data_IF_904402416451
#
_entry.id   IF_904402416451
#
_cell.length_a   1.000
_cell.length_b   1.000
_cell.length_c   1.000
_cell.angle_alpha   90.00
_cell.angle_beta   90.00
_cell.angle_gamma   90.00
#
_symmetry.space_group_name_H-M   'P 1'
#
loop_
_entity.id
_entity.type
_entity.pdbx_description
1 polymer ?
#
# COMPACT_ATOMS: atom_id res chain seq x y z
N UNK A 1 -30.10 -25.65 54.85
CA UNK A 1 -30.19 -24.00 54.57
C UNK A 1 -29.58 -24.13 52.75
N UNK A 2 -30.29 -23.66 52.09
CA UNK A 2 -29.87 -23.73 50.59
C UNK A 2 -29.50 -21.75 50.33
N UNK A 3 -28.33 -22.06 49.68
CA UNK A 3 -28.02 -20.61 49.49
C UNK A 3 -28.55 -20.59 47.75
N UNK A 4 -29.56 -19.58 47.68
CA UNK A 4 -29.91 -19.12 47.16
C UNK A 4 -29.00 -17.75 46.26
N UNK A 5 -27.65 -18.41 45.33
CA UNK A 5 -26.95 -17.59 45.11
C UNK A 5 -27.62 -16.80 43.59
N UNK A 6 -26.99 -15.36 43.94
CA UNK A 6 -28.67 -14.61 43.20
C UNK A 6 -27.93 -14.07 41.82
N UNK A 7 -28.72 -15.54 40.75
CA UNK A 7 -28.51 -15.06 39.48
C UNK A 7 -28.61 -13.85 38.67
N UNK A 8 -29.21 -12.62 39.36
CA UNK A 8 -29.47 -11.80 38.55
C UNK A 8 -28.02 -10.61 38.62
N UNK A 9 -27.29 -11.06 39.63
CA UNK A 9 -26.30 -10.01 39.79
C UNK A 9 -25.34 -11.04 39.27
N UNK A 10 -24.69 -11.75 38.99
CA UNK A 10 -24.06 -12.58 37.99
C UNK A 10 -24.39 -12.30 36.31
N UNK A 11 -25.84 -12.15 35.98
CA UNK A 11 -25.24 -11.82 34.87
C UNK A 11 -25.20 -10.35 34.35
N UNK A 12 -25.74 -9.99 35.73
CA UNK A 12 -24.90 -8.25 35.38
C UNK A 12 -23.76 -7.97 35.39
N UNK A 13 -23.07 -8.62 36.05
CA UNK A 13 -21.22 -8.48 36.03
C UNK A 13 -20.89 -9.20 34.50
N UNK A 14 -21.76 -10.01 34.18
CA UNK A 14 -20.94 -10.92 33.01
C UNK A 14 -21.04 -9.63 31.80
N UNK A 15 -22.65 -9.10 31.43
CA UNK A 15 -22.71 -7.55 31.07
C UNK A 15 -21.84 -6.68 30.97
N UNK A 16 -21.39 -6.43 32.17
CA UNK A 16 -20.44 -4.97 32.18
C UNK A 16 -18.97 -5.44 31.86
N UNK A 17 -18.09 -6.93 32.25
CA UNK A 17 -17.11 -7.94 31.63
C UNK A 17 -17.10 -7.47 30.13
N UNK A 18 -18.67 -7.97 29.40
CA UNK A 18 -18.72 -8.22 27.81
C UNK A 18 -18.51 -6.45 27.30
N UNK A 19 -19.15 -5.52 28.37
CA UNK A 19 -18.82 -3.74 28.00
C UNK A 19 -17.62 -3.59 27.65
N UNK A 20 -16.67 -3.72 29.11
CA UNK A 20 -15.66 -3.41 29.62
C UNK A 20 -14.34 -4.30 28.22
N UNK A 21 -14.56 -5.45 27.65
CA UNK A 21 -13.76 -6.16 26.88
C UNK A 21 -14.39 -5.63 25.87
N UNK A 22 -16.20 -5.18 24.96
CA UNK A 22 -16.30 -4.70 24.11
C UNK A 22 -15.24 -3.16 23.41
N UNK A 23 -15.59 -2.36 24.99
CA UNK A 23 -14.65 -0.78 25.02
C UNK A 23 -13.31 -1.47 24.83
N UNK A 24 -12.51 -2.33 25.53
CA UNK A 24 -11.07 -2.13 25.26
C UNK A 24 -10.94 -2.28 23.79
N UNK A 25 -11.63 -3.07 23.16
CA UNK A 25 -11.87 -4.01 21.85
C UNK A 25 -11.43 -2.34 21.13
N UNK A 26 -12.72 -1.61 20.98
CA UNK A 26 -12.41 -0.32 20.34
C UNK A 26 -11.96 0.48 20.40
N UNK A 27 -11.09 0.76 21.81
CA UNK A 27 -10.24 1.88 22.08
C UNK A 27 -8.67 1.36 21.45
N UNK A 28 -8.73 -0.04 21.07
CA UNK A 28 -7.49 -0.87 20.36
C UNK A 28 -7.56 -0.63 19.33
N UNK A 29 -8.62 -0.66 18.71
CA UNK A 29 -8.90 -0.25 17.13
C UNK A 29 -9.32 1.30 16.80
N UNK A 30 -9.45 2.30 17.83
CA UNK A 30 -9.23 3.33 17.07
C UNK A 30 -7.94 3.73 17.70
N UNK A 31 -7.22 3.77 17.97
CA UNK A 31 -5.44 3.67 18.94
C UNK A 31 -5.17 2.64 17.27
N UNK A 32 -5.44 1.80 17.31
CA UNK A 32 -5.54 1.04 16.25
C UNK A 32 -5.04 2.01 14.45
N UNK A 33 -6.15 2.97 14.19
CA UNK A 33 -6.24 3.43 13.16
C UNK A 33 -5.57 4.78 13.36
N UNK A 34 -4.84 5.17 14.10
CA UNK A 34 -4.68 6.62 14.62
C UNK A 34 -2.98 6.71 14.71
N UNK A 35 -2.10 4.87 14.33
CA UNK A 35 -0.81 4.62 14.44
C UNK A 35 -0.39 5.75 13.21
N UNK A 36 0.44 6.31 13.36
CA UNK A 36 0.86 7.78 12.04
C UNK A 36 2.14 7.85 12.10
N UNK A 37 2.90 6.55 11.78
CA UNK A 37 4.34 7.11 10.65
C UNK A 37 4.23 8.21 9.57
N UNK A 38 2.80 8.00 9.26
CA UNK A 38 2.39 8.68 7.85
C UNK A 38 1.96 10.21 7.92
N UNK A 39 2.01 10.59 9.41
CA UNK A 39 1.49 12.24 9.78
C UNK A 39 2.60 13.08 8.69
N UNK A 40 3.33 12.76 8.60
CA UNK A 40 3.81 13.64 7.73
C UNK A 40 5.23 12.19 6.60
N UNK A 41 5.65 13.02 5.33
CA UNK A 41 6.18 12.52 4.35
C UNK A 41 7.44 12.10 4.55
N UNK A 42 7.56 12.93 5.15
CA UNK A 42 9.40 13.60 6.43
C UNK A 42 9.41 11.88 7.05
N UNK A 43 8.14 11.69 8.36
CA UNK A 43 8.46 10.27 9.17
C UNK A 43 8.21 9.24 8.38
N UNK A 44 7.27 9.37 7.25
CA UNK A 44 6.62 8.06 6.40
C UNK A 44 8.06 7.61 5.71
N UNK A 45 8.81 8.67 4.59
CA UNK A 45 10.48 8.29 3.89
C UNK A 45 11.31 8.01 4.75
N UNK A 46 11.51 8.21 6.27
CA UNK A 46 12.88 7.99 6.99
C UNK A 46 12.49 6.89 7.37
N UNK A 47 11.65 6.25 7.65
CA UNK A 47 11.09 5.41 8.88
C UNK A 47 10.77 3.94 7.30
N UNK A 48 10.73 3.64 6.36
CA UNK A 48 10.71 3.29 5.14
C UNK A 48 12.16 3.14 4.64
N UNK A 49 12.75 3.91 4.43
CA UNK A 49 14.44 4.51 4.39
C UNK A 49 15.52 3.11 5.61
N UNK A 50 14.97 3.47 6.82
CA UNK A 50 15.42 2.78 7.82
C UNK A 50 15.16 1.09 8.08
N UNK A 51 14.21 1.11 7.90
CA UNK A 51 13.39 -0.53 7.62
C UNK A 51 13.84 -1.31 6.44
N UNK A 52 13.35 -0.41 5.39
CA UNK A 52 13.29 -1.38 4.24
C UNK A 52 14.04 -0.91 3.06
N UNK A 53 15.14 0.23 3.53
CA UNK A 53 16.44 0.17 2.66
C UNK A 53 15.63 0.98 1.36
N UNK A 54 14.61 1.49 1.27
CA UNK A 54 13.93 2.35 0.08
C UNK A 54 14.11 3.88 0.19
N UNK A 55 14.38 4.48 -0.60
CA UNK A 55 14.98 6.00 -0.74
C UNK A 55 13.55 6.55 -1.12
N UNK A 56 12.64 7.37 -0.62
CA UNK A 56 11.90 8.61 -0.87
C UNK A 56 12.19 9.49 -0.91
N UNK A 57 11.95 10.41 -2.18
CA UNK A 57 12.27 11.97 -1.74
C UNK A 57 10.57 12.98 -2.24
N UNK A 58 10.80 13.46 -1.69
CA UNK A 58 9.11 14.02 -2.37
C UNK A 58 9.85 15.60 -3.45
N UNK A 59 8.97 15.33 -4.26
CA UNK A 59 9.41 16.50 -5.34
C UNK A 59 8.59 18.10 -4.89
N UNK A 60 9.69 19.57 -4.95
CA UNK A 60 8.83 20.32 -4.65
C UNK A 60 7.88 20.78 -5.27
N UNK A 61 6.98 19.84 -6.75
CA UNK A 61 6.28 19.89 -7.31
C UNK A 61 5.18 18.98 -6.90
N UNK A 62 5.15 18.71 -5.89
CA UNK A 62 3.63 17.53 -5.20
C UNK A 62 3.90 18.24 -3.96
N UNK A 63 2.32 18.11 -3.42
CA UNK A 63 2.16 17.63 -2.19
C UNK A 63 1.73 16.92 -1.36
N UNK A 64 1.72 16.87 -0.37
CA UNK A 64 1.86 15.43 0.38
C UNK A 64 0.09 15.71 1.40
N UNK A 65 -0.56 14.57 1.12
CA UNK A 65 -1.84 14.39 1.78
C UNK A 65 -2.14 13.15 2.36
N UNK A 66 -2.62 12.97 4.02
CA UNK A 66 -2.68 11.45 4.73
C UNK A 66 -3.86 11.18 4.00
N UNK A 67 -4.20 10.17 3.27
CA UNK A 67 -5.31 8.65 3.18
C UNK A 67 -4.67 7.55 3.37
N UNK A 68 -5.75 6.89 4.34
CA UNK A 68 -5.56 5.81 4.16
C UNK A 68 -6.80 5.04 2.89
N UNK A 69 -6.88 4.80 1.92
CA UNK A 69 -7.24 4.52 0.90
C UNK A 69 -7.01 2.82 0.93
N UNK A 70 -8.01 1.73 0.63
CA UNK A 70 -8.45 0.67 0.72
C UNK A 70 -8.92 0.68 -1.39
N UNK A 71 -8.06 0.51 -1.96
CA UNK A 71 -8.46 0.50 -3.30
C UNK A 71 -8.74 -0.98 -3.63
N UNK A 72 -9.45 -1.42 -4.04
CA UNK A 72 -9.95 -3.11 -4.72
C UNK A 72 -10.80 -2.23 -5.70
N UNK A 73 -10.19 -2.48 -6.70
CA UNK A 73 -10.86 -3.15 -8.77
C UNK A 73 -12.23 -3.49 -8.28
N UNK A 74 -13.23 -3.62 -8.38
CA UNK A 74 -14.32 -4.40 -8.41
C UNK A 74 -15.12 -4.83 -6.95
N UNK A 75 -16.34 -5.43 -7.13
CA UNK A 75 -17.11 -6.35 -6.17
C UNK A 75 -16.44 -7.40 -5.27
N UNK A 76 -15.52 -8.13 -5.73
CA UNK A 76 -14.82 -8.79 -4.93
C UNK A 76 -14.43 -8.89 -3.55
N UNK A 77 -14.80 -8.75 -2.51
CA UNK A 77 -14.39 -8.93 -1.61
C UNK A 77 -13.63 -9.52 -0.64
N UNK A 78 -13.15 -10.41 -1.66
CA UNK A 78 -11.80 -11.58 -1.29
C UNK A 78 -10.83 -11.58 -1.85
N UNK A 79 -9.79 -10.53 -2.69
CA UNK A 79 -8.86 -9.94 -3.10
C UNK A 79 -8.48 -9.13 -1.94
N UNK A 80 -7.62 -8.94 -1.17
CA UNK A 80 -6.90 -7.75 -0.12
C UNK A 80 -6.50 -6.62 -1.50
N UNK A 81 -7.88 -5.72 -1.40
CA UNK A 81 -7.20 -4.48 -1.83
C UNK A 81 -6.03 -4.00 -1.32
N UNK A 82 -4.78 -3.24 -2.37
CA UNK A 82 -3.70 -2.42 -1.68
C UNK A 82 -4.24 -1.29 -1.30
N UNK A 83 -3.34 -1.23 0.37
CA UNK A 83 -3.66 -0.52 1.17
C UNK A 83 -2.90 0.42 1.03
N UNK A 84 -2.99 1.73 0.75
CA UNK A 84 -2.59 2.63 0.85
C UNK A 84 -2.71 3.77 1.79
N UNK A 85 -1.18 4.53 1.56
CA UNK A 85 -1.02 5.31 3.33
C UNK A 85 -0.79 6.96 2.91
N UNK A 86 -0.73 7.00 1.95
CA UNK A 86 -0.92 8.59 1.36
C UNK A 86 -0.24 8.96 0.28
N UNK A 87 -0.79 10.53 0.24
CA UNK A 87 -0.88 11.02 -1.12
C UNK A 87 0.09 11.99 -1.82
N UNK A 88 0.76 11.95 -2.91
CA UNK A 88 1.20 12.69 -3.64
C UNK A 88 0.44 13.46 -4.89
N UNK A 89 -0.38 14.57 -4.60
CA UNK A 89 -1.26 15.25 -5.56
C UNK A 89 -0.45 15.99 -6.52
N UNK A 90 -0.07 16.58 -7.53
CA UNK A 90 0.56 17.87 -7.82
C UNK A 90 0.33 18.78 -7.98
N UNK A 91 1.12 20.06 -7.74
CA UNK A 91 0.73 21.16 -7.80
C UNK A 91 -0.78 21.41 -8.63
N UNK A 92 -0.19 21.01 -10.24
CA UNK A 92 -1.35 21.86 -10.87
C UNK A 92 -2.48 20.59 -11.02
N UNK A 93 -2.74 19.71 -9.85
CA UNK A 93 -4.17 18.36 -9.25
C UNK A 93 -3.77 17.94 -10.82
N UNK A 94 -3.14 18.00 -11.47
CA UNK A 94 -3.28 16.57 -12.92
C UNK A 94 -3.20 15.56 -12.65
N UNK A 95 -1.90 15.31 -11.37
CA UNK A 95 -1.35 13.81 -11.23
C UNK A 95 -1.63 13.69 -9.86
N UNK A 96 -1.58 12.64 -9.00
CA UNK A 96 -2.34 12.05 -7.83
C UNK A 96 -1.58 10.70 -7.42
N UNK A 97 -0.78 10.43 -6.64
CA UNK A 97 0.24 9.33 -6.59
C UNK A 97 -0.23 8.49 -5.14
N UNK A 98 -0.61 7.37 -5.24
CA UNK A 98 -0.50 6.38 -4.54
C UNK A 98 0.49 6.01 -3.64
N UNK A 99 0.85 6.22 -2.34
CA UNK A 99 2.12 5.49 -1.87
C UNK A 99 1.73 4.23 -1.40
N UNK A 100 2.21 2.70 -1.45
CA UNK A 100 1.78 1.82 -0.65
C UNK A 100 1.86 1.63 0.57
N UNK A 101 0.78 1.28 1.16
CA UNK A 101 1.19 1.10 2.80
C UNK A 101 2.07 -0.24 3.00
N UNK A 102 3.73 -0.12 3.14
CA UNK A 102 4.34 -0.98 3.84
C UNK A 102 4.26 -1.44 4.56
N UNK A 103 3.82 -1.00 5.66
CA UNK A 103 3.60 -1.64 7.25
C UNK A 103 2.48 -2.62 7.33
N UNK A 104 1.83 -2.92 6.03
CA UNK A 104 0.87 -3.80 5.54
C UNK A 104 1.80 -5.32 5.03
N UNK A 105 3.30 -4.72 4.87
CA UNK A 105 4.26 -5.96 4.72
C UNK A 105 4.77 -6.64 5.76
N UNK A 106 4.68 -5.79 6.50
CA UNK A 106 5.34 -5.93 8.17
C UNK A 106 4.31 -6.99 8.83
N UNK A 107 2.81 -7.26 8.73
CA UNK A 107 2.22 -8.26 9.35
C UNK A 107 2.98 -9.54 9.23
N UNK A 108 3.38 -9.80 10.53
CA UNK A 108 3.92 -11.17 10.48
C UNK A 108 2.77 -12.29 10.95
N UNK A 109 2.45 -12.83 9.48
CA UNK A 109 2.31 -14.28 9.08
C UNK A 109 2.91 -15.12 9.15
N UNK A 110 3.78 -15.93 10.26
CA UNK A 110 4.71 -16.75 10.24
C UNK A 110 4.10 -17.95 8.86
N UNK A 111 3.06 -17.85 8.21
CA UNK A 111 2.51 -18.31 7.26
C UNK A 111 3.27 -17.82 5.68
N UNK A 112 3.36 -16.55 5.90
CA UNK A 112 4.26 -15.78 4.95
C UNK A 112 5.48 -15.51 4.43
N UNK A 113 6.63 -16.33 4.06
CA UNK A 113 8.14 -16.25 3.93
C UNK A 113 8.29 -15.32 2.84
N UNK A 114 7.23 -15.51 1.85
CA UNK A 114 8.09 -14.71 0.50
C UNK A 114 7.35 -13.15 0.44
N UNK A 115 7.28 -12.68 1.42
CA UNK A 115 6.81 -11.04 1.18
C UNK A 115 8.33 -10.56 1.40
N UNK A 116 9.04 -11.07 1.27
CA UNK A 116 10.60 -9.98 1.42
C UNK A 116 11.48 -11.34 0.66
N UNK A 117 11.06 -11.47 -0.21
CA UNK A 117 11.56 -12.15 -1.90
C UNK A 117 12.42 -11.70 -2.37
N UNK A 118 11.05 -10.36 -2.61
CA UNK A 118 11.54 -9.44 -3.67
C UNK A 118 10.84 -10.25 -5.26
N UNK A 119 10.37 -11.59 -4.99
CA UNK A 119 9.96 -12.21 -6.26
C UNK A 119 8.51 -11.55 -7.11
N UNK A 120 8.61 -11.51 -7.91
CA UNK A 120 7.50 -10.74 -8.95
C UNK A 120 6.15 -11.47 -8.80
N UNK A 121 6.27 -12.57 -8.35
CA UNK A 121 4.76 -13.99 -8.59
C UNK A 121 3.40 -12.71 -8.17
N UNK A 122 3.96 -12.41 -6.46
CA UNK A 122 2.65 -11.39 -5.91
C UNK A 122 2.84 -10.36 -6.57
N UNK A 123 3.35 -9.29 -7.06
CA UNK A 123 3.28 -8.04 -7.60
C UNK A 123 2.67 -8.46 -9.19
N UNK A 124 2.70 -9.16 -9.56
CA UNK A 124 2.64 -9.69 -10.98
C UNK A 124 0.57 -10.37 -10.85
N UNK A 125 0.80 -11.06 -9.85
CA UNK A 125 -0.77 -11.22 -9.47
C UNK A 125 -1.57 -10.10 -9.18
N UNK A 126 -1.13 -9.21 -8.45
CA UNK A 126 -1.78 -8.30 -8.01
C UNK A 126 -2.10 -7.05 -9.21
N UNK A 127 -1.48 -7.01 -9.82
CA UNK A 127 -1.50 -6.30 -11.56
C UNK A 127 -3.06 -6.70 -12.69
N UNK A 128 -2.45 -8.53 -12.35
CA UNK A 128 -3.61 -9.29 -13.19
C UNK A 128 -4.63 -9.30 -12.53
N UNK A 129 -4.97 -8.77 -11.16
CA UNK A 129 -6.19 -8.90 -10.32
C UNK A 129 -6.68 -7.93 -10.81
N UNK A 130 -5.84 -6.42 -10.48
CA UNK A 130 -6.30 -5.27 -10.95
C UNK A 130 -6.85 -4.87 -12.31
N UNK A 131 -6.53 -5.29 -13.68
CA UNK A 131 -6.61 -5.54 -14.52
C UNK A 131 -8.23 -6.03 -14.77
N UNK A 132 -7.88 -7.67 -14.24
CA UNK A 132 -9.21 -8.46 -15.00
C UNK A 132 -10.40 -7.76 -13.65
N UNK A 133 -10.36 -6.72 -13.11
CA UNK A 133 -11.24 -6.05 -12.50
C UNK A 133 -11.84 -5.22 -12.99
N UNK A 134 -11.18 -4.42 -13.60
CA UNK A 134 -11.49 -3.36 -14.91
C UNK A 134 -11.96 -3.83 -15.89
N UNK A 135 -11.53 -4.84 -16.70
CA UNK A 135 -11.38 -5.19 -17.89
C UNK A 135 -12.44 -6.50 -17.78
N UNK A 136 -12.91 -7.37 -16.75
CA UNK A 136 -13.71 -8.14 -16.96
C UNK A 136 -13.61 -9.69 -17.93
N UNK A 137 -12.11 -9.64 -18.47
CA UNK A 137 -11.88 -10.19 -19.00
C UNK A 137 -12.14 -11.32 -19.22
N UNK A 138 -11.96 -12.76 -20.00
CA UNK A 138 -11.80 -14.57 -19.88
C UNK A 138 -10.82 -14.32 -19.04
N UNK A 139 -10.75 -15.85 -18.33
CA UNK A 139 -9.52 -16.19 -17.70
C UNK A 139 -8.88 -17.05 -18.15
N UNK A 140 -8.88 -17.32 -19.60
CA UNK A 140 -8.08 -18.28 -20.37
C UNK A 140 -6.96 -17.93 -20.76
N UNK A 141 -5.66 -18.11 -21.18
CA UNK A 141 -4.73 -18.30 -21.27
C UNK A 141 -4.11 -16.75 -22.42
N UNK A 142 -4.79 -17.45 -23.26
CA UNK A 142 -4.89 -16.08 -24.74
C UNK A 142 -5.08 -15.02 -24.07
N UNK A 143 -6.89 -14.82 -23.63
CA UNK A 143 -7.34 -13.50 -23.24
C UNK A 143 -6.52 -12.68 -22.38
N UNK A 144 -5.58 -13.80 -21.41
CA UNK A 144 -4.59 -12.93 -20.42
C UNK A 144 -3.61 -12.72 -21.36
N UNK A 145 -2.91 -13.24 -22.11
CA UNK A 145 -1.76 -12.26 -23.04
C UNK A 145 -1.71 -11.14 -23.70
N UNK A 146 -3.12 -11.40 -24.41
CA UNK A 146 -3.55 -10.44 -25.46
C UNK A 146 -4.02 -8.94 -24.13
N UNK A 147 -4.38 -9.28 -22.84
CA UNK A 147 -4.94 -8.03 -21.96
C UNK A 147 -3.05 -7.37 -21.50
N UNK A 148 -1.98 -8.64 -21.36
CA UNK A 148 -0.69 -8.15 -21.04
C UNK A 148 -0.45 -7.36 -21.95
N UNK A 149 -0.41 -8.01 -23.22
CA UNK A 149 0.47 -7.22 -24.66
C UNK A 149 -0.49 -5.33 -24.56
N UNK A 150 -1.55 -5.39 -24.29
CA UNK A 150 -1.92 -4.09 -24.45
C UNK A 150 -2.19 -3.16 -23.35
N UNK A 151 -1.90 -3.65 -22.08
CA UNK A 151 -2.29 -3.30 -21.34
C UNK A 151 -0.63 -3.00 -20.26
N UNK A 152 0.14 -3.89 -20.40
CA UNK A 152 1.47 -3.94 -19.41
C UNK A 152 2.50 -3.54 -20.20
N UNK A 153 3.46 -2.70 -19.82
CA UNK A 153 4.74 -2.29 -19.86
C UNK A 153 5.66 -2.92 -19.11
N UNK A 154 6.59 -4.12 -19.43
CA UNK A 154 7.27 -4.78 -18.44
C UNK A 154 9.23 -4.36 -18.89
N UNK A 155 9.54 -4.00 -17.66
CA UNK A 155 10.63 -3.67 -17.51
C UNK A 155 11.69 -4.47 -16.69
N UNK A 156 13.10 -5.24 -16.92
CA UNK A 156 13.76 -6.06 -16.49
C UNK A 156 15.06 -5.43 -16.91
N UNK A 157 16.62 -5.45 -15.44
CA UNK A 157 17.50 -5.46 -15.90
C UNK A 157 17.94 -4.09 -15.44
N UNK A 158 19.23 -3.38 -16.23
CA UNK A 158 20.28 -2.85 -15.27
C UNK A 158 19.69 -1.11 -15.49
N UNK A 159 18.95 -0.61 -16.37
CA UNK A 159 17.87 0.22 -16.70
C UNK A 159 16.59 1.05 -15.86
N UNK A 160 16.17 -0.61 -14.91
CA UNK A 160 14.49 -0.47 -14.77
C UNK A 160 14.67 0.30 -14.02
N UNK A 161 13.33 1.14 -13.75
CA UNK A 161 13.10 2.27 -12.69
C UNK A 161 12.92 2.07 -11.57
N UNK A 162 12.76 2.81 -10.49
CA UNK A 162 13.67 2.50 -9.02
C UNK A 162 14.93 2.25 -8.52
N UNK A 163 15.87 1.98 -9.73
CA UNK A 163 16.60 0.23 -9.35
C UNK A 163 16.34 -0.75 -8.49
N UNK A 164 14.90 -1.35 -9.56
CA UNK A 164 14.29 -2.48 -9.06
C UNK A 164 14.96 -3.50 -10.19
N UNK A 165 14.75 -4.56 -10.44
CA UNK A 165 15.01 -5.66 -10.62
C UNK A 165 13.91 -6.09 -11.74
N UNK A 166 12.61 -6.04 -11.64
CA UNK A 166 11.65 -5.86 -12.54
C UNK A 166 10.85 -4.84 -12.24
N UNK A 167 10.11 -4.24 -13.33
CA UNK A 167 8.64 -3.25 -12.85
C UNK A 167 7.55 -3.74 -14.42
N UNK A 168 6.36 -3.69 -13.05
CA UNK A 168 5.26 -3.86 -14.76
C UNK A 168 4.77 -2.64 -14.12
N UNK A 169 4.51 -1.65 -15.65
CA UNK A 169 3.37 -0.84 -15.59
C UNK A 169 2.35 -1.03 -16.51
N UNK A 170 1.53 -0.81 -15.54
CA UNK A 170 -0.27 -1.74 -16.10
C UNK A 170 -1.36 -0.16 -16.55
N UNK A 171 -1.52 0.41 -17.47
CA UNK A 171 -2.43 1.00 -17.72
C UNK A 171 -4.02 0.15 -17.43
N UNK A 172 -4.75 0.78 -16.11
CA UNK A 172 -5.44 0.28 -15.55
C UNK A 172 -6.61 1.25 -15.97
N UNK A 173 -7.56 0.45 -16.74
CA UNK A 173 -9.13 1.38 -17.25
C UNK A 173 -10.14 1.45 -15.81
N UNK A 174 -10.64 2.73 -16.05
CA UNK A 174 -11.83 3.31 -14.92
C UNK A 174 -12.90 3.29 -14.64
N UNK A 175 -13.66 2.51 -14.41
CA UNK A 175 -15.49 2.75 -14.45
C UNK A 175 -15.93 4.01 -14.62
N UNK A 176 -15.41 4.74 -13.72
CA UNK A 176 -15.63 6.09 -12.70
C UNK A 176 -14.65 6.52 -12.24
N UNK A 177 -15.14 7.89 -12.54
CA UNK A 177 -13.57 9.08 -11.93
C UNK A 177 -13.28 8.94 -10.62
N UNK A 178 -11.98 8.47 -10.76
CA UNK A 178 -11.55 8.54 -9.03
C UNK A 178 -11.14 9.77 -8.75
N UNK A 179 -12.27 9.74 -7.33
CA UNK A 179 -12.59 11.39 -6.62
C UNK A 179 -13.25 12.52 -7.24
N UNK A 180 -13.77 11.99 -8.64
CA UNK A 180 -15.17 12.23 -9.27
C UNK A 180 -13.63 13.18 -9.76
N UNK A 181 -12.76 13.03 -10.16
CA UNK A 181 -11.39 14.01 -10.82
C UNK A 181 -10.24 12.91 -12.17
N UNK A 182 -9.93 11.93 -11.80
CA UNK A 182 -9.24 11.49 -12.36
C UNK A 182 -9.41 10.20 -13.04
N UNK A 183 -9.34 10.26 -14.26
CA UNK A 183 -10.10 9.61 -15.71
C UNK A 183 -9.34 8.38 -16.34
N UNK A 184 -7.79 8.61 -15.95
CA UNK A 184 -6.80 7.12 -16.09
C UNK A 184 -5.76 7.04 -14.92
N UNK A 185 -5.90 5.89 -14.57
CA UNK A 185 -4.98 4.84 -13.69
C UNK A 185 -4.07 3.79 -14.56
N UNK A 186 -2.68 4.34 -13.89
CA UNK A 186 -1.43 3.67 -13.96
C UNK A 186 -1.29 2.85 -12.84
N UNK A 187 -1.29 1.97 -12.73
CA UNK A 187 -0.49 0.59 -11.96
C UNK A 187 1.22 0.73 -11.81
N UNK A 188 1.74 0.82 -10.67
CA UNK A 188 3.34 0.50 -10.82
C UNK A 188 3.57 -0.83 -10.26
N UNK A 189 4.17 -1.36 -10.57
CA UNK A 189 4.51 -3.01 -9.26
C UNK A 189 6.19 -2.84 -9.53
N UNK A 190 7.05 -2.36 -8.60
CA UNK A 190 7.96 -2.85 -8.50
C UNK A 190 8.87 -3.69 -7.72
N UNK A 191 9.59 -4.57 -7.84
CA UNK A 191 9.87 -5.67 -7.64
C UNK A 191 11.92 -6.04 -7.80
N UNK A 192 12.15 -6.26 -6.29
CA UNK A 192 13.35 -6.32 -6.06
C UNK A 192 14.17 -7.29 -5.04
N UNK A 193 14.95 -8.05 -5.95
CA UNK A 193 15.18 -9.53 -5.27
C UNK A 193 15.59 -9.18 -3.78
N UNK A 194 15.22 -10.13 -3.23
CA UNK A 194 15.29 -9.59 -1.10
C UNK A 194 14.99 -8.99 -0.60
N UNK A 195 13.76 -7.98 -1.57
CA UNK A 195 13.44 -6.43 -0.63
C UNK A 195 11.62 -6.72 -1.02
N UNK A 196 11.19 -5.70 -0.14
CA UNK A 196 9.51 -5.71 -0.32
C UNK A 196 9.31 -5.15 -1.78
N UNK A 197 8.35 -5.53 -2.09
CA UNK A 197 7.95 -4.75 -3.55
C UNK A 197 7.18 -3.70 -3.39
N UNK A 198 7.20 -2.86 -4.24
CA UNK A 198 6.63 -1.40 -4.29
C UNK A 198 5.45 -1.60 -5.32
N UNK A 199 4.09 -0.90 -4.84
CA UNK A 199 3.02 -0.97 -5.65
C UNK A 199 2.42 0.27 -5.42
N UNK A 200 2.43 0.82 -6.77
CA UNK A 200 1.89 2.33 -6.56
C UNK A 200 0.61 2.64 -7.57
N UNK A 201 -0.23 3.29 -7.53
CA UNK A 201 -1.60 4.01 -8.37
C UNK A 201 -0.87 5.07 -8.49
N UNK A 202 -0.97 5.56 -10.11
CA UNK A 202 -1.34 6.97 -10.38
C UNK A 202 -1.97 7.24 -10.95
N UNK A 203 -3.10 8.26 -10.67
CA UNK A 203 -3.84 8.55 -11.15
C UNK A 203 -4.04 10.02 -11.82
N UNK A 204 -4.40 10.02 -12.94
CA UNK A 204 -4.55 11.09 -14.01
C UNK A 204 -5.48 11.72 -14.36
N UNK A 205 -5.82 13.38 -14.43
CA UNK A 205 -6.71 14.36 -15.45
C UNK A 205 -6.26 13.85 -16.97
N UNK A 206 -7.18 14.14 -18.07
CA UNK A 206 -6.54 14.69 -19.50
C UNK A 206 -5.03 15.26 -19.74
N UNK A 207 -5.39 16.23 -19.29
CA UNK A 207 -3.69 17.15 -19.16
C UNK A 207 -2.83 16.37 -18.44
N UNK A 208 -2.97 15.78 -17.36
CA UNK A 208 -1.99 14.71 -16.80
C UNK A 208 -1.55 13.43 -17.67
N UNK A 209 -2.56 12.92 -18.35
CA UNK A 209 -2.13 11.93 -18.84
C UNK A 209 -1.65 12.22 -20.20
N UNK A 210 -1.90 13.18 -20.93
CA UNK A 210 -1.19 14.14 -21.84
C UNK A 210 0.44 14.00 -21.34
N UNK A 211 0.99 13.93 -20.29
CA UNK A 211 2.30 14.82 -19.63
C UNK A 211 2.54 13.28 -18.61
N UNK A 212 2.03 12.04 -19.04
CA UNK A 212 2.36 10.92 -17.95
C UNK A 212 3.61 10.61 -17.67
N UNK A 213 4.67 10.59 -19.10
CA UNK A 213 5.84 10.71 -19.36
C UNK A 213 6.71 11.27 -17.99
N UNK A 214 6.29 12.86 -18.25
CA UNK A 214 7.14 13.65 -17.35
C UNK A 214 6.47 13.72 -15.84
N UNK A 215 5.47 13.33 -15.34
CA UNK A 215 5.58 12.83 -13.74
C UNK A 215 6.29 11.36 -13.47
N UNK A 216 6.08 10.49 -14.59
CA UNK A 216 6.56 9.48 -14.16
C UNK A 216 7.72 9.28 -13.54
N UNK A 217 8.65 10.11 -14.98
CA UNK A 217 10.70 10.06 -15.32
C UNK A 217 10.68 10.70 -14.15
N UNK A 218 9.81 12.03 -13.44
CA UNK A 218 10.31 12.51 -12.15
C UNK A 218 10.41 11.37 -10.99
N UNK A 219 9.20 11.26 -10.88
CA UNK A 219 8.73 10.02 -9.57
C UNK A 219 9.53 8.52 -9.74
N UNK A 220 10.38 8.17 -11.05
CA UNK A 220 11.37 7.27 -10.80
C UNK A 220 13.09 7.25 -10.43
N UNK A 221 12.81 9.02 -10.66
CA UNK A 221 14.15 9.84 -9.76
C UNK A 221 13.94 9.74 -8.29
N UNK A 222 12.69 9.65 -7.84
CA UNK A 222 12.42 10.63 -6.99
C UNK A 222 12.12 9.23 -5.56
N UNK A 223 12.13 8.09 -6.22
CA UNK A 223 11.69 6.87 -5.08
C UNK A 223 12.63 5.78 -5.38
N UNK A 224 13.53 5.13 -5.09
CA UNK A 224 14.36 3.93 -5.60
C UNK A 224 14.81 2.85 -4.45
N UNK A 225 14.72 1.98 -4.61
CA UNK A 225 15.72 0.96 -3.72
C UNK A 225 17.09 1.31 -3.85
N UNK A 226 17.68 1.19 -2.50
CA UNK A 226 19.09 1.59 -2.20
C UNK A 226 20.07 0.86 -2.28
N UNK A 227 21.63 1.21 -2.73
CA UNK A 227 22.34 0.30 -2.86
C UNK A 227 23.19 -0.69 -1.80
N UNK A 228 22.26 -1.25 -1.34
CA UNK A 228 22.41 -2.20 -0.24
C UNK A 228 22.37 -3.88 -0.23
N UNK A 229 23.03 -4.13 -0.91
CA UNK A 229 23.10 -5.89 -1.52
C UNK A 229 23.00 -6.74 -0.24
N UNK A 230 23.65 -5.96 1.18
CA UNK A 230 23.56 -6.52 1.81
C UNK A 230 22.39 -6.76 3.65
N UNK A 231 21.20 -5.93 2.76
CA UNK A 231 20.29 -5.55 3.27
C UNK A 231 19.36 -6.85 4.31
N UNK A 232 18.87 -7.00 5.10
CA UNK A 232 18.03 -7.56 5.79
C UNK A 232 16.83 -7.56 6.28
N UNK A 233 15.80 -8.05 6.07
CA UNK A 233 14.18 -7.20 7.02
C UNK A 233 14.93 -7.49 8.78
N UNK A 234 15.13 -6.52 9.28
CA UNK A 234 15.15 -6.60 10.80
C UNK A 234 13.65 -6.11 11.78
N UNK A 235 13.23 -7.22 12.10
CA UNK A 235 12.05 -6.73 13.10
C UNK A 235 11.70 -6.09 13.94
N UNK A 236 12.85 -6.21 15.01
CA UNK A 236 12.90 -5.77 16.14
C UNK A 236 13.51 -4.79 16.17
N UNK A 237 14.09 -3.58 15.11
CA UNK A 237 13.91 -2.28 14.53
C UNK A 237 12.86 -2.13 13.70
N UNK A 238 12.40 -2.68 13.24
CA UNK A 238 11.16 -2.14 12.41
C UNK A 238 10.34 -1.73 14.08
N UNK A 239 9.78 -2.61 14.69
CA UNK A 239 8.71 -2.51 15.97
C UNK A 239 9.66 -1.18 16.50
N UNK A 240 10.81 -1.25 16.79
CA UNK A 240 10.84 0.03 17.93
C UNK A 240 10.83 1.70 16.94
N UNK A 241 11.27 1.49 15.79
CA UNK A 241 10.88 2.87 15.18
C UNK A 241 9.98 3.12 14.93
N UNK A 242 8.88 1.68 14.85
CA UNK A 242 7.41 2.32 14.89
C UNK A 242 6.49 2.93 15.81
N UNK A 243 7.49 2.27 17.05
CA UNK A 243 7.31 2.71 18.68
C UNK A 243 7.30 3.98 18.54
N UNK A 244 8.82 4.66 18.10
CA UNK A 244 9.21 5.92 18.69
C UNK A 244 8.28 7.04 17.41
N UNK A 245 7.67 6.86 16.68
CA UNK A 245 6.60 7.50 15.71
C UNK A 245 5.61 7.41 16.24
N UNK A 246 5.16 6.25 16.85
CA UNK A 246 3.83 6.69 17.76
C UNK A 246 3.70 7.33 18.98
N UNK A 247 5.23 7.15 19.62
CA UNK A 247 5.26 8.21 20.64
C UNK A 247 5.47 10.21 20.56
N UNK A 248 5.90 10.02 19.24
CA UNK A 248 6.59 11.55 18.42
C UNK A 248 4.89 12.23 17.90
N UNK A 249 3.53 11.31 17.70
CA UNK A 249 2.57 11.43 17.49
C UNK A 249 1.10 11.74 18.22
N UNK A 250 1.94 11.19 19.34
CA UNK A 250 0.97 11.59 20.56
C UNK A 250 1.33 12.25 21.83
N UNK A 251 2.30 13.29 21.40
CA UNK A 251 3.53 14.85 22.13
C UNK A 251 2.84 16.05 21.39
#
# INVERSE_FOLDING_TARGET
MKRSYNFKHSRIIWKIVLLLIMYCNCVVVEVSAQYSIENSFSDYSKYISEVMDISWKRSKTFVWERSTVILSQGKRGRGMGAVYSGMLQSKDGNCLILYPNMNFMLVDNKEVPWKWTGDPVLPRNQMLDDLHCALKPGMDSDTISIVWEKYVTTYIGKDTPFNADTVFVSQIPLENLYQGKYMYCTGIYACKWGRPSMIFKCFFTEEGKMNEEKYLSKFYKAVKYRRNDNWSYDNEKAQMLQYELYLKSVR
#
